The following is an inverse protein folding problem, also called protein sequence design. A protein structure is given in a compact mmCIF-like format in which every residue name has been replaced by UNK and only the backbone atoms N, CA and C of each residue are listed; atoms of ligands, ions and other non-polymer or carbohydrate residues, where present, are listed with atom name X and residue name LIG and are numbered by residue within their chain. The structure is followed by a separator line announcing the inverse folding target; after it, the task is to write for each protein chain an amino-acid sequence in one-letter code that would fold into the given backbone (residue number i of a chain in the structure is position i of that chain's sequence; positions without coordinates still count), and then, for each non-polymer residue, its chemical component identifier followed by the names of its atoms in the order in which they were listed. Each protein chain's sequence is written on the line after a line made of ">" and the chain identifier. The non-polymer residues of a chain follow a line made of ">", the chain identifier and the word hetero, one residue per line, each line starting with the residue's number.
data_IF_613729852419
#
_entry.id   IF_613729852419
#
_cell.length_a   1.000
_cell.length_b   1.000
_cell.length_c   1.000
_cell.angle_alpha   90.00
_cell.angle_beta   90.00
_cell.angle_gamma   90.00
#
_symmetry.space_group_name_H-M   'P 1'
#
loop_
_entity.id
_entity.type
_entity.pdbx_description
1 polymer ?
#
# COMPACT_ATOMS: atom_id res chain seq x y z
N UNK A 1 -2.80 1.65 -11.22
CA UNK A 1 -3.25 2.27 -9.69
C UNK A 1 -3.64 3.39 -9.92
N UNK A 2 -3.07 4.40 -10.49
CA UNK A 2 -3.08 6.08 -10.33
C UNK A 2 -4.64 5.84 -11.40
N UNK A 3 -5.55 6.08 -10.19
CA UNK A 3 -6.89 6.20 -10.38
C UNK A 3 -7.22 7.34 -10.78
N UNK A 4 -7.97 8.10 -12.03
CA UNK A 4 -8.53 9.39 -12.09
C UNK A 4 -8.84 9.98 -10.53
N UNK A 5 -8.18 11.22 -9.91
CA UNK A 5 -8.99 11.95 -8.80
C UNK A 5 -7.74 11.04 -7.27
N UNK A 6 -7.06 10.36 -7.51
CA UNK A 6 -5.83 9.92 -6.15
C UNK A 6 -4.54 10.68 -6.46
N UNK A 7 -4.27 11.37 -5.31
CA UNK A 7 -2.14 11.41 -5.59
C UNK A 7 -1.69 10.15 -4.99
N UNK A 8 -0.66 9.92 -5.20
CA UNK A 8 0.57 8.90 -5.52
C UNK A 8 1.30 9.01 -4.94
N UNK A 9 1.69 8.58 -3.90
CA UNK A 9 3.22 8.31 -3.53
C UNK A 9 3.57 6.92 -3.50
N UNK A 10 5.67 6.64 -3.88
CA UNK A 10 6.13 5.52 -3.35
C UNK A 10 6.92 5.74 -2.83
N UNK A 11 7.46 4.99 -1.61
CA UNK A 11 8.80 4.96 -0.75
C UNK A 11 8.62 6.06 0.38
N UNK A 12 7.31 6.51 0.77
CA UNK A 12 7.13 7.57 2.04
C UNK A 12 7.82 6.70 3.05
N UNK A 13 8.64 7.49 3.69
CA UNK A 13 8.84 7.60 5.38
C UNK A 13 7.78 7.57 6.00
N UNK A 14 6.79 7.17 6.76
CA UNK A 14 5.63 7.54 7.56
C UNK A 14 6.04 7.63 9.48
N UNK A 15 5.79 8.33 9.93
CA UNK A 15 5.70 8.07 11.49
C UNK A 15 4.20 7.25 11.88
N UNK A 16 3.85 6.42 12.54
CA UNK A 16 2.50 5.92 12.95
C UNK A 16 3.01 5.83 14.30
N UNK A 17 1.61 5.93 15.08
CA UNK A 17 1.88 5.67 16.51
C UNK A 17 1.02 4.25 16.69
N UNK A 18 1.95 3.57 17.54
CA UNK A 18 1.30 2.24 17.67
C UNK A 18 0.28 2.15 18.82
N UNK A 19 -0.51 1.55 18.74
CA UNK A 19 -1.71 0.95 20.07
C UNK A 19 -1.24 1.29 21.33
N UNK A 20 -1.36 1.73 22.08
CA UNK A 20 -0.77 1.73 23.51
C UNK A 20 -1.69 0.95 24.08
N UNK A 21 -1.22 -0.22 24.86
CA UNK A 21 -1.54 -1.46 25.85
C UNK A 21 -1.20 -0.86 26.29
N UNK A 22 -2.54 -0.18 27.67
CA UNK A 22 -2.63 0.28 28.95
C UNK A 22 -1.21 0.76 29.41
N UNK A 23 -1.80 2.05 29.61
CA UNK A 23 -0.53 2.88 30.42
C UNK A 23 0.88 3.30 30.08
N UNK A 24 1.02 3.49 28.60
CA UNK A 24 2.38 3.53 28.15
C UNK A 24 2.22 5.19 27.29
N UNK A 25 3.54 5.35 27.29
CA UNK A 25 3.95 6.46 26.39
C UNK A 25 3.63 5.88 24.93
N UNK A 26 3.31 6.93 24.42
CA UNK A 26 2.66 7.06 22.53
C UNK A 26 3.77 6.21 22.03
N UNK A 27 3.72 4.74 21.23
CA UNK A 27 5.31 4.22 21.03
C UNK A 27 4.65 4.71 19.55
N UNK A 28 5.84 4.80 19.08
CA UNK A 28 5.86 5.50 17.43
C UNK A 28 7.02 4.51 16.66
N UNK A 29 6.67 4.01 15.58
CA UNK A 29 7.27 3.13 14.16
C UNK A 29 7.53 3.69 13.21
N UNK A 30 8.37 4.06 12.66
CA UNK A 30 8.65 4.18 10.55
C UNK A 30 8.25 3.08 10.38
N UNK A 31 7.16 3.67 9.32
CA UNK A 31 6.41 2.85 8.00
C UNK A 31 6.64 3.30 6.65
N UNK A 32 7.38 2.43 5.70
CA UNK A 32 7.57 2.18 4.64
C UNK A 32 6.80 1.56 3.64
N UNK A 33 5.13 2.40 3.59
CA UNK A 33 4.37 1.50 2.65
C UNK A 33 5.41 1.15 1.23
N UNK A 34 5.28 0.71 0.32
CA UNK A 34 5.72 0.69 -1.11
C UNK A 34 4.59 1.51 -1.95
N UNK A 35 3.35 2.10 -1.22
CA UNK A 35 2.39 2.90 -2.20
C UNK A 35 1.52 2.96 -1.09
N UNK A 36 1.62 4.32 -0.74
CA UNK A 36 0.32 5.28 -0.32
C UNK A 36 -0.29 6.43 -1.09
N UNK A 37 -2.08 6.58 -1.01
CA UNK A 37 -2.15 7.63 -1.70
C UNK A 37 -3.76 7.95 -1.09
N UNK A 38 -3.79 9.31 -0.80
CA UNK A 38 -5.18 9.27 -0.87
C UNK A 38 -6.21 10.46 -1.77
N UNK A 39 -7.02 10.39 -2.04
CA UNK A 39 -8.26 11.13 -2.83
C UNK A 39 -7.45 12.17 -3.11
N UNK A 40 -7.91 12.72 -4.10
CA UNK A 40 -7.65 14.39 -4.55
C UNK A 40 -8.75 15.00 -4.23
N UNK A 41 -9.04 15.69 -3.18
CA UNK A 41 -9.89 16.42 -2.73
C UNK A 41 -9.93 17.09 -1.54
N UNK A 42 -10.83 18.35 -1.27
CA UNK A 42 -10.68 19.61 -0.25
C UNK A 42 -11.56 19.23 0.49
N UNK A 43 -12.11 18.33 1.19
CA UNK A 43 -13.24 17.71 1.95
C UNK A 43 -12.45 16.48 2.82
N UNK A 44 -12.26 16.93 3.97
CA UNK A 44 -11.59 16.01 5.05
C UNK A 44 -11.84 14.79 4.83
N UNK A 45 -13.31 14.49 5.12
CA UNK A 45 -13.92 13.04 5.22
C UNK A 45 -13.87 12.39 3.97
N UNK A 46 -13.34 12.92 2.70
CA UNK A 46 -13.39 12.13 1.23
C UNK A 46 -11.81 11.77 1.19
N UNK A 47 -11.00 11.98 1.85
CA UNK A 47 -9.61 11.75 2.30
C UNK A 47 -9.34 10.28 1.37
N UNK A 48 -9.78 9.19 1.99
CA UNK A 48 -9.82 7.68 1.82
C UNK A 48 -8.28 7.56 1.72
N UNK A 49 -7.02 7.85 2.94
CA UNK A 49 -6.17 7.21 2.39
C UNK A 49 -5.93 5.65 2.57
N UNK A 50 -4.83 5.05 1.74
CA UNK A 50 -4.64 3.18 1.53
C UNK A 50 -3.33 3.60 1.19
N UNK A 51 -2.85 2.11 2.08
CA UNK A 51 -1.82 1.42 1.92
C UNK A 51 -1.71 0.47 1.03
N UNK A 52 -0.70 0.49 0.24
CA UNK A 52 -0.38 -1.05 -0.38
C UNK A 52 1.08 -1.43 -0.18
N UNK A 53 0.92 -2.89 -0.10
CA UNK A 53 2.30 -3.33 -0.14
C UNK A 53 2.29 -4.66 -0.83
N UNK A 54 3.47 -4.29 -1.84
CA UNK A 54 3.87 -5.24 -3.10
C UNK A 54 4.77 -6.34 -2.61
N UNK A 55 3.86 -7.52 -3.05
CA UNK A 55 4.47 -8.57 -2.58
C UNK A 55 4.96 -9.88 -3.92
N UNK A 56 6.34 -9.78 -4.28
CA UNK A 56 6.47 -10.81 -5.51
C UNK A 56 6.97 -11.91 -5.30
N UNK A 57 7.44 -12.52 -3.96
CA UNK A 57 7.64 -13.59 -3.38
C UNK A 57 6.68 -14.49 -2.71
N UNK A 58 6.38 -15.73 -2.28
CA UNK A 58 5.72 -16.77 -1.19
C UNK A 58 6.37 -16.11 0.31
N UNK A 59 7.96 -15.79 0.10
CA UNK A 59 8.98 -16.48 1.46
C UNK A 59 8.34 -14.63 1.94
N UNK A 60 8.79 -13.72 1.20
CA UNK A 60 8.35 -12.37 1.06
C UNK A 60 7.32 -12.25 2.07
N UNK A 61 5.63 -12.54 1.35
CA UNK A 61 4.82 -12.44 1.73
C UNK A 61 4.54 -12.94 2.98
N UNK A 62 4.64 -14.61 3.63
CA UNK A 62 4.61 -15.17 4.75
C UNK A 62 5.59 -14.33 6.14
N UNK A 63 6.71 -13.80 5.45
CA UNK A 63 7.49 -12.84 6.05
C UNK A 63 6.83 -11.83 6.57
N UNK A 64 6.19 -10.91 5.72
CA UNK A 64 5.61 -10.04 6.38
C UNK A 64 3.98 -9.88 7.32
N UNK A 65 3.27 -11.00 7.30
CA UNK A 65 2.02 -11.79 7.69
C UNK A 65 2.17 -11.87 8.87
N UNK A 66 3.51 -12.04 9.44
CA UNK A 66 4.03 -12.29 10.85
C UNK A 66 4.52 -11.37 12.02
N UNK A 67 3.82 -9.99 10.92
CA UNK A 67 4.42 -8.58 11.42
C UNK A 67 3.35 -7.74 11.92
N UNK A 68 2.26 -8.29 12.95
CA UNK A 68 0.96 -7.88 12.69
C UNK A 68 1.45 -6.23 14.03
N UNK A 69 2.11 -5.77 14.45
CA UNK A 69 2.61 -4.02 14.78
C UNK A 69 2.83 -3.27 13.13
N UNK A 70 3.67 -4.19 12.37
CA UNK A 70 3.37 -3.39 10.81
C UNK A 70 2.34 -2.92 10.39
N UNK A 71 1.05 -4.26 10.21
CA UNK A 71 -0.07 -4.23 9.70
C UNK A 71 -0.94 -3.27 10.38
N UNK A 72 -0.70 -3.37 11.71
CA UNK A 72 -1.54 -2.14 12.57
C UNK A 72 -1.35 -0.94 12.51
N UNK A 73 -0.32 -0.96 12.28
CA UNK A 73 0.29 0.69 11.74
C UNK A 73 0.06 1.15 10.80
N UNK A 74 0.05 0.41 9.93
CA UNK A 74 -0.39 0.73 8.33
C UNK A 74 -1.98 1.15 8.10
N UNK A 75 -2.84 0.50 8.79
CA UNK A 75 -4.48 0.37 8.93
C UNK A 75 -4.64 1.54 9.85
N UNK A 76 -3.73 2.33 10.78
CA UNK A 76 -4.07 2.82 11.42
C UNK A 76 -3.45 4.45 10.48
N UNK A 77 -2.57 4.64 10.05
CA UNK A 77 -2.12 5.57 9.10
C UNK A 77 -2.87 5.46 7.81
N UNK A 78 -3.32 4.71 7.07
CA UNK A 78 -3.91 4.33 5.85
C UNK A 78 -5.64 4.12 5.77
N UNK A 79 -6.44 3.72 7.06
CA UNK A 79 -7.36 3.67 6.72
C UNK A 79 -8.18 2.30 6.08
N UNK A 80 -7.44 2.57 4.70
CA UNK A 80 -6.97 0.76 4.29
C UNK A 80 -5.91 0.37 4.04
N UNK A 81 -5.72 -1.01 4.18
CA UNK A 81 -4.53 -1.28 3.77
C UNK A 81 -4.91 -2.87 3.01
N UNK A 82 -3.87 -2.85 1.74
CA UNK A 82 -3.90 -3.49 0.72
C UNK A 82 -3.22 -4.46 0.26
N UNK A 83 -2.79 -5.76 0.28
CA UNK A 83 -1.62 -6.42 -0.09
C UNK A 83 -1.79 -6.59 -1.73
N UNK A 84 -0.56 -6.15 -2.48
CA UNK A 84 -0.59 -6.32 -4.40
C UNK A 84 0.23 -7.82 -4.51
N UNK A 85 -0.18 -8.52 -4.86
CA UNK A 85 0.38 -10.30 -5.19
C UNK A 85 0.81 -10.47 -6.05
N UNK A 86 2.40 -10.71 -5.96
CA UNK A 86 2.65 -10.66 -7.93
C UNK A 86 2.48 -12.22 -8.11
N UNK A 87 3.11 -12.46 -9.22
CA UNK A 87 3.29 -14.27 -9.72
C UNK A 87 4.65 -14.20 -9.71
N UNK A 88 4.62 -16.21 -9.47
CA UNK A 88 6.32 -16.67 -9.54
C UNK A 88 6.31 -16.84 -11.06
N UNK A 89 7.55 -17.47 -11.39
CA UNK A 89 8.04 -17.62 -12.58
C UNK A 89 7.24 -18.53 -13.60
N UNK A 90 6.06 -19.38 -12.71
CA UNK A 90 5.18 -20.16 -13.90
C UNK A 90 3.94 -19.25 -13.98
N UNK A 91 3.93 -17.90 -13.74
CA UNK A 91 2.68 -17.16 -14.26
C UNK A 91 1.61 -17.39 -12.70
N UNK A 92 1.45 -17.65 -11.88
CA UNK A 92 0.70 -18.44 -10.38
C UNK A 92 0.65 -17.23 -9.48
N UNK A 93 -0.25 -17.00 -9.02
CA UNK A 93 -0.09 -16.17 -8.06
C UNK A 93 0.68 -16.93 -6.60
N UNK A 94 1.29 -16.00 -6.19
CA UNK A 94 2.35 -15.88 -4.92
C UNK A 94 1.47 -16.49 -3.46
N UNK A 95 0.71 -15.94 -3.68
CA UNK A 95 -1.00 -16.41 -2.50
C UNK A 95 -2.35 -16.21 -3.17
N UNK A 96 -3.12 -16.39 -1.88
CA UNK A 96 -4.57 -16.26 -1.85
C UNK A 96 -4.95 -15.36 -1.14
N UNK A 97 -6.28 -14.76 -1.47
CA UNK A 97 -6.89 -13.96 -0.17
C UNK A 97 -6.78 -14.81 1.03
N UNK A 98 -7.32 -15.83 1.22
CA UNK A 98 -7.13 -16.54 2.52
C UNK A 98 -5.93 -16.96 3.19
N UNK A 99 -4.98 -16.15 2.59
CA UNK A 99 -3.46 -16.27 2.98
C UNK A 99 -3.47 -15.13 3.98
N UNK A 100 -4.24 -14.05 3.50
CA UNK A 100 -4.12 -12.25 4.09
C UNK A 100 -4.93 -12.12 5.13
N UNK A 101 -4.83 -11.50 6.41
CA UNK A 101 -5.29 -11.43 7.50
C UNK A 101 -6.58 -10.72 6.61
N UNK A 102 -8.44 -10.90 7.23
CA UNK A 102 -9.69 -10.81 6.77
C UNK A 102 -9.58 -8.93 6.53
N UNK A 103 -9.39 -8.37 7.30
CA UNK A 103 -9.44 -6.64 7.17
C UNK A 103 -8.76 -5.81 6.37
N UNK A 104 -7.76 -6.74 5.53
CA UNK A 104 -7.26 -6.42 4.46
C UNK A 104 -7.60 -7.02 3.38
N UNK A 105 -7.55 -5.65 2.25
CA UNK A 105 -7.91 -5.69 0.87
C UNK A 105 -6.87 -6.84 0.14
N UNK A 106 -7.50 -7.64 -0.81
CA UNK A 106 -5.85 -8.26 -2.05
C UNK A 106 -6.17 -7.75 -3.40
N UNK A 107 -5.37 -7.76 -4.06
CA UNK A 107 -4.92 -7.51 -5.26
C UNK A 107 -3.95 -8.51 -6.08
N UNK A 108 -4.24 -9.56 -6.92
CA UNK A 108 -3.59 -10.03 -7.65
C UNK A 108 -3.02 -9.26 -9.19
N UNK A 109 -1.70 -9.12 -9.02
CA UNK A 109 -1.16 -8.96 -10.00
C UNK A 109 -1.35 -9.87 -11.24
N UNK A 110 -1.98 -9.12 -12.51
CA UNK A 110 -1.63 -10.11 -13.69
C UNK A 110 -0.69 -9.43 -14.76
N UNK A 111 -0.26 -9.88 -15.90
CA UNK A 111 0.81 -9.07 -16.77
C UNK A 111 0.56 -7.42 -17.26
N UNK A 112 -1.14 -7.39 -17.42
CA UNK A 112 -1.89 -6.20 -17.90
C UNK A 112 -2.70 -5.82 -16.85
N UNK A 113 -3.30 -6.32 -16.20
CA UNK A 113 -3.96 -6.00 -14.99
C UNK A 113 -4.06 -6.02 -13.36
N UNK A 114 -4.59 -5.41 -12.20
CA UNK A 114 -4.58 -6.07 -11.31
C UNK A 114 -6.28 -6.44 -10.50
N UNK A 115 -6.50 -7.50 -10.29
CA UNK A 115 -7.78 -8.49 -10.50
C UNK A 115 -7.84 -8.25 -8.71
N UNK A 116 -9.04 -7.85 -8.26
CA UNK A 116 -9.31 -7.49 -6.60
C UNK A 116 -10.34 -8.97 -6.32
N UNK A 117 -9.14 -9.60 -5.79
CA UNK A 117 -9.34 -10.91 -5.17
C UNK A 117 -10.23 -10.80 -3.67
N UNK A 118 -9.79 -9.91 -2.83
CA UNK A 118 -10.67 -9.55 -1.51
C UNK A 118 -11.02 -7.71 -1.44
N UNK A 119 -12.00 -7.41 -1.30
CA UNK A 119 -11.77 -6.10 -0.85
C UNK A 119 -11.14 -5.12 0.65
N UNK A 120 -10.46 -4.37 0.93
CA UNK A 120 -9.99 -4.10 2.00
C UNK A 120 -11.26 -3.60 3.42
N UNK A 121 -11.48 -3.79 4.04
CA UNK A 121 -12.42 -3.51 5.69
C UNK A 121 -12.13 -1.81 5.37
N UNK A 122 -13.57 -1.42 4.95
CA UNK A 122 -13.44 -0.20 4.75
C UNK A 122 -13.52 0.30 6.71
N UNK A 123 -12.71 1.46 7.05
CA UNK A 123 -12.57 2.23 8.71
C UNK A 123 -13.28 3.54 8.14
N UNK A 124 -13.69 4.11 9.10
CA UNK A 124 -14.29 5.37 9.35
C UNK A 124 -13.20 6.04 9.14
N UNK A 125 -13.35 7.58 8.21
CA UNK A 125 -12.59 8.73 8.10
C UNK A 125 -11.94 9.32 9.26
N UNK A 126 -10.70 9.05 8.98
CA UNK A 126 -9.74 9.77 10.36
C UNK A 126 -9.12 10.89 9.46
N UNK A 127 -9.19 11.66 10.31
CA UNK A 127 -7.89 12.90 9.84
C UNK A 127 -7.11 12.61 9.60
N UNK A 128 -6.16 12.69 8.86
CA UNK A 128 -4.62 12.28 9.07
C UNK A 128 -3.78 12.59 9.92
N UNK A 129 -2.58 12.27 10.69
CA UNK A 129 -1.96 12.92 11.89
C UNK A 129 -1.04 13.95 11.08
N UNK A 130 -0.41 14.96 11.91
CA UNK A 130 0.28 15.94 11.35
C UNK A 130 1.55 15.31 11.18
N UNK A 131 2.01 14.30 11.56
CA UNK A 131 3.37 13.60 11.39
C UNK A 131 3.23 13.09 9.32
N UNK A 132 1.84 12.48 9.22
CA UNK A 132 1.54 12.00 8.24
C UNK A 132 1.69 13.41 7.26
N UNK A 133 1.16 14.31 7.49
CA UNK A 133 1.23 15.62 6.50
C UNK A 133 2.69 16.43 6.46
N UNK A 134 2.86 16.47 7.38
CA UNK A 134 4.84 16.52 7.21
C UNK A 134 5.38 15.67 6.73
N UNK A 135 4.96 14.52 6.12
CA UNK A 135 5.43 13.54 5.20
C UNK A 135 5.52 13.67 3.87
N UNK A 136 4.10 13.96 3.75
CA UNK A 136 3.28 14.14 2.25
C UNK A 136 4.01 15.43 1.50
N UNK A 137 3.94 16.63 2.78
CA UNK A 137 4.60 17.67 2.11
C UNK A 137 6.24 18.13 1.95
N UNK A 138 6.82 16.83 2.28
CA UNK A 138 8.41 16.93 1.95
C UNK A 138 8.45 15.99 0.62
N UNK A 139 7.52 15.06 0.09
CA UNK A 139 7.48 13.87 -0.54
C UNK A 139 7.11 14.56 -1.73
N UNK A 140 7.61 14.17 -3.11
CA UNK A 140 6.79 14.30 -4.54
C UNK A 140 5.84 13.32 -4.66
N UNK A 141 4.73 13.50 -5.26
CA UNK A 141 3.44 12.44 -5.92
C UNK A 141 4.02 12.29 -7.48
N UNK A 142 3.80 10.78 -7.77
CA UNK A 142 4.21 10.68 -8.26
C UNK A 142 2.70 11.36 -9.79
N UNK A 143 3.82 11.70 -10.72
CA UNK A 143 2.66 12.00 -11.98
C UNK A 143 1.86 11.41 -12.87
N UNK A 144 0.98 11.31 -13.86
CA UNK A 144 0.80 10.29 -14.47
C UNK A 144 1.64 10.21 -16.02
N UNK A 145 2.23 11.12 -15.93
CA UNK A 145 3.50 11.09 -17.13
C UNK A 145 4.64 10.26 -16.86
N UNK A 146 4.85 10.05 -15.20
CA UNK A 146 6.33 8.75 -15.26
C UNK A 146 6.11 7.69 -15.73
N UNK A 147 4.83 7.41 -15.86
CA UNK A 147 4.21 6.10 -16.22
C UNK A 147 4.29 5.43 -17.25
N UNK A 148 4.04 6.53 -18.35
CA UNK A 148 4.08 6.43 -19.49
C UNK A 148 5.45 6.18 -20.25
N UNK A 149 6.57 7.15 -19.52
CA UNK A 149 8.07 6.76 -20.00
C UNK A 149 8.69 5.60 -19.56
N UNK A 150 7.97 4.46 -18.85
CA UNK A 150 8.65 3.31 -18.89
C UNK A 150 7.81 2.02 -19.73
N UNK A 151 6.57 2.19 -20.48
CA UNK A 151 6.62 0.98 -20.99
C UNK A 151 6.97 0.80 -22.10
N UNK A 152 7.86 1.78 -23.02
CA UNK A 152 8.53 1.77 -24.02
C UNK A 152 10.43 1.23 -23.86
N UNK A 153 10.81 0.55 -23.30
CA UNK A 153 12.26 -0.04 -23.17
C UNK A 153 12.00 -0.93 -22.57
N UNK A 154 11.99 -2.62 -23.30
CA UNK A 154 12.25 -3.73 -23.18
C UNK A 154 10.87 -5.19 -23.75
N UNK A 155 10.95 -5.07 -25.21
CA UNK A 155 10.90 -6.53 -25.63
C UNK A 155 12.13 -7.18 -25.65
N UNK A 156 11.88 -7.92 -24.64
CA UNK A 156 12.87 -9.20 -24.43
C UNK A 156 12.55 -9.66 -22.49
N UNK A 157 12.08 -10.68 -22.97
CA UNK A 157 12.17 -11.55 -21.27
C UNK A 157 11.18 -11.23 -20.15
N UNK A 158 10.33 -11.91 -19.76
CA UNK A 158 9.85 -11.74 -17.94
C UNK A 158 11.11 -11.65 -17.16
N UNK A 159 10.99 -10.43 -17.07
CA UNK A 159 11.80 -10.36 -15.85
C UNK A 159 11.15 -9.11 -15.31
N UNK A 160 10.09 -8.92 -14.59
CA UNK A 160 9.18 -7.68 -14.16
C UNK A 160 10.08 -7.11 -12.99
N UNK A 161 10.81 -5.93 -13.45
CA UNK A 161 11.17 -5.08 -12.57
C UNK A 161 9.61 -3.76 -12.26
N UNK A 162 8.79 -4.31 -10.92
CA UNK A 162 8.40 -3.21 -10.77
C UNK A 162 8.68 -2.70 -9.53
N UNK A 163 8.95 -1.07 -10.19
CA UNK A 163 9.02 0.00 -9.20
C UNK A 163 7.91 0.66 -9.44
#
# INVERSE_FOLDING_TARGET
>A
MLRDGRVVWTSLSLRAALPAHVEETVRWKMCRPDVFSIRNTTVASYLEPIVHEIKVSRADLLGDLKSKDKRDSYIDVGGQYWYVLGCDSKGRPIGQADDVPAECGVLIAEPDSLHVARNAAKRSARDLPFAIWMALSKAVPLHSSDTQSRRFVNGDSCHGHWL
#
